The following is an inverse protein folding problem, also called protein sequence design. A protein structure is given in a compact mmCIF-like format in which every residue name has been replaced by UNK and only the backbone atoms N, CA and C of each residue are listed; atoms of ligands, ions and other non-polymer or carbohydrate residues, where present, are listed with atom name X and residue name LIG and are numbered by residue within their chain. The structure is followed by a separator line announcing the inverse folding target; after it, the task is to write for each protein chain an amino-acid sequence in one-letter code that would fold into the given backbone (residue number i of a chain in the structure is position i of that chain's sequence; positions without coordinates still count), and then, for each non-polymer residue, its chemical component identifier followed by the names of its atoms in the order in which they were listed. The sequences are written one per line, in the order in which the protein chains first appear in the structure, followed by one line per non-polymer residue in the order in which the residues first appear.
data_IF_059160610177
#
_entry.id   IF_059160610177
#
_cell.length_a   1.000
_cell.length_b   1.000
_cell.length_c   1.000
_cell.angle_alpha   90.00
_cell.angle_beta   90.00
_cell.angle_gamma   90.00
#
_symmetry.space_group_name_H-M   'P 1'
#
loop_
_entity.id
_entity.type
_entity.pdbx_description
1 polymer ?
#
# COMPACT_ATOMS: atom_id res chain seq x y z
N UNK A 1 8.76 11.23 12.20
CA UNK A 1 7.50 12.24 11.99
C UNK A 1 6.53 10.84 11.97
N UNK A 2 6.26 11.08 13.44
CA UNK A 2 4.71 9.93 14.13
C UNK A 2 3.86 10.63 14.51
N UNK A 3 3.14 11.35 13.54
CA UNK A 3 2.01 12.27 14.34
C UNK A 3 1.20 12.26 13.05
N UNK A 4 -0.07 12.29 12.95
CA UNK A 4 -1.67 12.18 11.90
C UNK A 4 -1.10 12.88 10.86
N UNK A 5 -0.62 14.03 10.87
CA UNK A 5 -0.43 14.79 9.72
C UNK A 5 0.77 14.55 8.47
N UNK A 6 1.24 13.79 9.03
CA UNK A 6 2.45 13.44 8.70
C UNK A 6 2.07 12.08 7.69
N UNK A 7 1.33 11.41 8.09
CA UNK A 7 1.17 9.60 7.59
C UNK A 7 0.78 9.43 6.08
N UNK A 8 0.09 10.65 5.48
CA UNK A 8 -0.40 10.50 4.60
C UNK A 8 0.46 11.04 3.26
N UNK A 9 1.85 11.77 3.85
CA UNK A 9 2.66 12.24 3.31
C UNK A 9 3.73 11.41 2.10
N UNK A 10 4.04 10.07 2.11
CA UNK A 10 4.72 9.30 1.74
C UNK A 10 3.56 8.86 0.52
N UNK A 11 2.74 8.60 0.49
CA UNK A 11 2.04 8.28 -0.94
C UNK A 11 1.69 9.53 -1.77
N UNK A 12 1.95 10.73 -1.72
CA UNK A 12 1.96 12.23 -2.08
C UNK A 12 2.84 11.78 -3.57
N UNK A 13 3.86 11.01 -3.42
CA UNK A 13 4.47 10.45 -4.86
C UNK A 13 4.37 9.80 -5.86
N UNK A 14 3.25 8.91 -5.92
CA UNK A 14 2.20 8.59 -6.43
C UNK A 14 1.30 9.39 -7.77
N UNK A 15 0.93 10.95 -6.88
CA UNK A 15 0.13 11.49 -7.57
C UNK A 15 1.02 12.37 -8.69
N UNK A 16 2.61 12.78 -7.93
CA UNK A 16 3.30 13.25 -8.57
C UNK A 16 4.07 12.26 -9.67
N UNK A 17 3.28 10.50 -9.90
CA UNK A 17 3.82 9.97 -11.15
C UNK A 17 5.03 9.06 -10.60
N UNK A 18 5.52 9.21 -9.32
CA UNK A 18 6.67 8.68 -8.68
C UNK A 18 6.47 7.21 -7.86
N UNK A 19 5.82 6.56 -8.16
CA UNK A 19 5.33 5.99 -7.11
C UNK A 19 6.43 4.45 -6.27
N UNK A 20 7.25 4.25 -7.08
CA UNK A 20 8.11 4.16 -6.51
C UNK A 20 9.11 4.45 -5.08
N UNK A 21 8.95 5.75 -5.39
CA UNK A 21 9.39 6.62 -4.06
C UNK A 21 8.44 6.38 -3.08
N UNK A 22 7.37 6.01 -2.77
CA UNK A 22 5.65 5.61 -2.24
C UNK A 22 6.73 4.50 -1.07
N UNK A 23 6.74 3.29 -2.43
CA UNK A 23 6.84 1.96 -2.11
C UNK A 23 8.77 2.11 -0.99
N UNK A 24 9.62 2.31 -1.59
CA UNK A 24 10.60 2.59 -0.38
C UNK A 24 10.10 3.22 0.36
N UNK A 25 9.60 4.93 0.89
CA UNK A 25 9.38 5.25 2.23
C UNK A 25 8.44 4.57 2.93
N UNK A 26 7.51 4.19 2.46
CA UNK A 26 6.99 3.19 3.27
C UNK A 26 7.35 2.01 4.31
N UNK A 27 8.15 1.36 3.40
CA UNK A 27 8.80 0.28 3.92
C UNK A 27 9.71 0.69 4.99
N UNK A 28 11.00 2.02 4.78
CA UNK A 28 11.46 2.29 5.78
C UNK A 28 10.97 2.65 6.95
N UNK A 29 10.01 3.47 6.67
CA UNK A 29 9.28 3.93 7.69
C UNK A 29 8.66 3.09 8.67
N UNK A 30 7.90 2.06 8.20
CA UNK A 30 7.65 0.70 9.18
C UNK A 30 8.36 0.09 9.71
N UNK A 31 9.45 -0.32 9.14
CA UNK A 31 10.89 -1.13 10.09
C UNK A 31 11.53 -0.53 10.75
N UNK A 32 11.58 1.05 10.60
CA UNK A 32 12.35 1.91 11.18
C UNK A 32 11.86 2.24 12.79
N UNK A 33 10.07 2.47 12.60
CA UNK A 33 9.68 3.12 13.54
C UNK A 33 8.19 2.21 14.34
N UNK A 34 7.77 1.05 13.85
CA UNK A 34 7.24 -0.12 14.20
C UNK A 34 7.51 -0.91 14.94
N UNK A 35 7.51 -1.57 15.84
CA UNK A 35 8.53 -2.49 16.17
C UNK A 35 7.44 -3.24 17.48
N UNK A 36 7.85 -4.98 17.06
CA UNK A 36 7.19 -6.03 18.17
C UNK A 36 7.51 -5.52 19.65
N UNK A 37 8.24 -4.53 19.99
CA UNK A 37 8.50 -4.51 21.70
C UNK A 37 7.92 -3.50 22.29
N UNK A 38 8.15 -3.12 23.64
CA UNK A 38 7.59 -2.20 24.17
C UNK A 38 7.69 -1.01 23.91
N UNK A 39 8.65 -0.75 23.44
CA UNK A 39 8.67 0.39 22.34
C UNK A 39 8.53 0.11 20.63
N UNK A 40 7.22 -0.24 20.79
CA UNK A 40 6.58 -0.12 19.14
C UNK A 40 6.16 0.59 18.45
N UNK A 41 5.86 1.57 19.08
CA UNK A 41 4.61 2.64 18.83
C UNK A 41 5.69 3.60 18.94
N UNK A 42 5.92 4.29 17.77
CA UNK A 42 6.65 6.09 17.67
C UNK A 42 6.37 6.89 18.21
N UNK A 43 4.85 6.72 19.02
CA UNK A 43 4.41 8.36 19.53
C UNK A 43 2.72 7.77 20.18
N UNK A 44 2.04 8.87 19.98
CA UNK A 44 0.62 8.59 20.90
C UNK A 44 -0.01 7.47 19.98
N UNK A 45 -0.91 6.64 20.44
CA UNK A 45 -1.47 5.63 19.59
C UNK A 45 -2.75 6.22 19.27
N UNK A 46 -3.52 7.21 19.35
CA UNK A 46 -4.53 8.02 19.15
C UNK A 46 -5.55 7.42 18.71
N UNK A 47 -5.73 6.09 19.21
CA UNK A 47 -7.06 5.51 19.64
C UNK A 47 -7.44 4.58 17.96
N UNK A 48 -6.55 3.73 17.40
CA UNK A 48 -6.48 2.67 16.50
C UNK A 48 -5.75 3.41 15.37
N UNK A 49 -5.56 5.03 15.34
CA UNK A 49 -5.01 6.07 13.89
C UNK A 49 -3.61 5.49 13.57
N UNK A 50 -2.47 4.94 14.43
CA UNK A 50 -1.44 4.83 13.82
C UNK A 50 -1.29 3.23 14.07
N UNK A 51 -2.21 2.54 14.79
CA UNK A 51 -1.72 0.94 14.50
C UNK A 51 -3.13 0.65 13.00
N UNK A 52 -4.16 1.24 12.69
CA UNK A 52 -4.97 1.59 10.93
C UNK A 52 -4.04 2.11 10.08
N UNK A 53 -2.57 3.09 10.28
CA UNK A 53 -1.86 3.22 9.54
C UNK A 53 -1.21 2.26 8.70
N UNK A 54 -0.39 1.44 10.00
CA UNK A 54 0.24 0.41 9.87
C UNK A 54 -0.34 -0.81 9.44
N UNK A 55 -1.67 -0.92 9.66
CA UNK A 55 -2.31 -2.31 8.58
C UNK A 55 -2.51 -2.47 7.44
N UNK A 56 -3.39 -0.87 6.89
CA UNK A 56 -3.06 -0.34 5.85
C UNK A 56 -1.83 -0.43 4.81
N UNK A 57 -0.93 0.29 5.35
CA UNK A 57 0.50 0.21 4.81
C UNK A 57 0.95 -1.17 4.65
N UNK A 58 1.25 -2.24 5.71
CA UNK A 58 1.39 -3.47 5.58
C UNK A 58 0.45 -4.04 4.25
N UNK A 59 -0.95 -3.80 4.00
CA UNK A 59 -1.71 -4.92 3.18
C UNK A 59 -1.14 -4.33 2.07
N UNK A 60 -0.53 -2.87 1.69
CA UNK A 60 0.06 -2.71 0.33
C UNK A 60 -0.72 -1.62 -0.18
N UNK A 61 -1.69 -0.90 0.45
CA UNK A 61 -2.41 0.20 0.08
C UNK A 61 -3.04 1.45 1.33
N UNK A 62 -3.19 2.85 1.12
CA UNK A 62 -3.67 3.53 2.11
C UNK A 62 -4.44 4.50 1.77
N UNK A 63 -5.86 4.95 2.00
CA UNK A 63 -6.90 5.71 2.06
C UNK A 63 -6.45 7.59 2.70
N UNK A 64 -5.44 8.41 1.38
CA UNK A 64 -4.75 8.83 1.75
C UNK A 64 -6.14 10.35 1.97
N UNK A 65 -7.30 10.46 1.55
CA UNK A 65 -8.27 10.98 1.45
C UNK A 65 -9.42 10.28 2.19
N UNK A 66 -10.06 10.45 2.94
CA UNK A 66 -11.29 9.89 3.33
C UNK A 66 -12.60 10.50 3.07
N UNK A 67 -13.42 9.78 2.49
CA UNK A 67 -15.07 10.11 1.78
C UNK A 67 -14.56 10.45 -0.04
N UNK A 68 -12.88 10.38 -0.29
CA UNK A 68 -12.86 9.41 -1.59
C UNK A 68 -12.79 8.45 -1.58
N UNK A 69 -13.58 7.48 -2.02
CA UNK A 69 -13.80 5.84 -2.49
C UNK A 69 -12.70 5.14 -3.24
N UNK A 70 -10.92 5.61 -2.96
CA UNK A 70 -9.98 5.61 -3.52
C UNK A 70 -9.01 5.14 -2.53
N UNK A 71 -8.10 3.87 -2.74
CA UNK A 71 -7.06 3.62 -1.70
C UNK A 71 -5.59 3.74 -2.78
N UNK A 72 -4.63 4.44 -2.21
CA UNK A 72 -3.65 5.24 -2.99
C UNK A 72 -2.26 3.98 -2.44
N UNK A 73 -2.19 3.44 -3.59
CA UNK A 73 -0.86 1.67 -3.55
C UNK A 73 0.48 2.32 -3.16
N UNK A 74 0.31 1.38 -1.83
CA UNK A 74 1.96 1.36 -1.15
C UNK A 74 2.86 0.37 -2.06
N UNK A 75 3.36 -0.62 -0.98
CA UNK A 75 4.09 -1.43 -1.32
C UNK A 75 3.94 -2.61 0.07
N UNK A 76 3.35 -3.58 -0.80
CA UNK A 76 3.39 -5.39 0.19
C UNK A 76 3.83 -5.21 1.21
N UNK A 77 3.63 -5.78 2.32
CA UNK A 77 4.64 -6.38 3.45
C UNK A 77 4.62 -7.84 3.20
N UNK A 78 3.51 -8.38 3.07
CA UNK A 78 3.83 -9.69 3.25
C UNK A 78 3.35 -10.84 1.86
N UNK A 79 4.12 -11.98 1.70
CA UNK A 79 3.33 -12.59 0.27
C UNK A 79 2.05 -12.60 0.16
N UNK A 80 1.37 -13.13 1.21
CA UNK A 80 -0.14 -12.70 0.95
C UNK A 80 -1.08 -12.63 2.13
N UNK A 81 -1.65 -11.60 2.12
CA UNK A 81 -2.73 -10.66 2.65
C UNK A 81 -4.25 -11.64 1.89
N UNK A 82 -5.30 -11.36 2.84
CA UNK A 82 -6.62 -12.03 2.60
C UNK A 82 -7.39 -11.16 3.93
N UNK A 83 -8.25 -10.74 2.77
CA UNK A 83 -9.29 -9.55 3.43
C UNK A 83 -10.64 -9.98 3.53
N UNK A 84 -11.12 -10.16 4.56
CA UNK A 84 -12.59 -10.86 4.74
C UNK A 84 -13.50 -9.93 4.84
N UNK A 85 -14.41 -10.09 4.26
CA UNK A 85 -15.76 -9.05 4.21
C UNK A 85 -17.03 -9.17 4.40
N UNK A 86 -16.46 -10.60 5.68
CA UNK A 86 -17.47 -11.21 6.17
C UNK A 86 -18.47 -12.31 4.63
N UNK A 87 -18.87 -11.56 3.72
CA UNK A 87 -19.45 -12.41 2.63
C UNK A 87 -18.71 -13.14 1.79
N UNK A 88 -17.79 -12.26 1.41
CA UNK A 88 -16.51 -12.81 0.46
C UNK A 88 -15.23 -12.33 1.10
N UNK A 89 -13.72 -12.87 0.50
CA UNK A 89 -12.68 -12.65 0.76
C UNK A 89 -12.17 -12.31 -0.93
N UNK A 90 -11.39 -11.38 -0.17
CA UNK A 90 -10.43 -10.83 -1.34
C UNK A 90 -8.93 -10.95 -1.05
N UNK A 91 -8.11 -11.98 -1.95
CA UNK A 91 -7.06 -12.55 -2.10
C UNK A 91 -6.46 -11.59 -2.68
N UNK A 92 -5.07 -10.80 -1.61
CA UNK A 92 -3.62 -10.29 -2.26
C UNK A 92 -2.79 -10.85 -2.08
N UNK A 93 -1.55 -11.20 -3.44
CA UNK A 93 -0.47 -12.30 -3.08
C UNK A 93 0.46 -11.19 -4.06
N UNK A 94 1.94 -11.49 -3.81
CA UNK A 94 2.89 -10.75 -4.52
C UNK A 94 3.76 -12.26 -4.71
N UNK A 95 4.12 -12.15 -5.97
CA UNK A 95 4.86 -12.79 -6.53
C UNK A 95 5.94 -12.62 -6.36
N UNK A 96 7.15 -13.37 -6.38
CA UNK A 96 8.85 -12.74 -6.41
C UNK A 96 8.90 -12.31 -5.36
N UNK A 97 8.28 -12.97 -4.54
CA UNK A 97 8.14 -11.78 -2.60
C UNK A 97 9.68 -12.27 -2.16
N UNK A 98 10.15 -11.32 -1.29
CA UNK A 98 11.51 -11.19 -0.63
C UNK A 98 11.55 -9.79 0.37
N UNK A 99 12.61 -10.02 1.57
CA UNK A 99 12.45 -8.77 2.15
C UNK A 99 13.38 -7.89 1.31
N UNK A 100 14.10 -8.08 0.30
CA UNK A 100 14.64 -7.56 -0.95
C UNK A 100 13.46 -6.79 -1.82
N UNK A 101 12.78 -7.54 -2.18
CA UNK A 101 11.77 -7.24 -3.33
C UNK A 101 10.74 -6.00 -2.93
N UNK A 102 11.17 -4.89 -2.44
CA UNK A 102 10.10 -4.07 -2.03
C UNK A 102 9.76 -3.09 -3.47
N UNK A 103 9.68 -3.47 -4.81
CA UNK A 103 9.44 -2.68 -5.72
C UNK A 103 8.34 -3.51 -6.34
N UNK A 104 7.27 -2.85 -7.01
CA UNK A 104 6.23 -3.49 -7.52
C UNK A 104 6.94 -3.23 -9.03
N UNK A 105 6.29 -4.35 -9.97
CA UNK A 105 6.97 -4.24 -11.45
C UNK A 105 5.74 -4.48 -12.30
N UNK A 106 4.64 -4.91 -11.60
CA UNK A 106 3.41 -5.14 -11.98
C UNK A 106 2.43 -5.23 -11.32
N UNK A 107 0.99 -5.38 -11.85
CA UNK A 107 -0.27 -5.57 -10.84
C UNK A 107 -1.18 -6.15 -11.11
N UNK A 108 -1.87 -6.88 -11.45
CA UNK A 108 -3.18 -7.21 -11.69
C UNK A 108 -4.54 -7.41 -11.07
N UNK A 109 -5.66 -7.48 -11.42
CA UNK A 109 -6.92 -7.74 -10.73
C UNK A 109 -7.42 -8.84 -11.46
N UNK A 110 -8.12 -9.69 -10.94
CA UNK A 110 -8.94 -11.18 -11.46
C UNK A 110 -7.97 -11.02 -13.06
N UNK A 111 -6.57 -11.37 -12.97
CA UNK A 111 -6.19 -11.55 -14.24
C UNK A 111 -5.54 -10.11 -15.40
N UNK A 112 -7.00 -9.25 -15.06
CA UNK A 112 -6.28 -7.95 -15.82
C UNK A 112 -5.52 -7.40 -15.19
N UNK A 113 -4.35 -6.99 -16.54
CA UNK A 113 -3.63 -5.83 -16.46
C UNK A 113 -3.60 -4.28 -15.26
N UNK A 114 -3.48 -3.86 -14.22
CA UNK A 114 -3.37 -2.92 -12.96
C UNK A 114 -2.56 -1.71 -13.42
N UNK A 115 -2.01 -0.61 -13.81
CA UNK A 115 -1.35 0.08 -13.70
C UNK A 115 -1.86 1.54 -13.50
N UNK A 116 -2.49 1.49 -12.53
CA UNK A 116 -2.51 2.66 -12.07
C UNK A 116 -1.92 2.69 -10.21
N UNK A 117 -1.64 3.74 -9.82
CA UNK A 117 -0.81 3.90 -8.40
C UNK A 117 -2.08 3.93 -7.34
N UNK A 118 -3.13 3.76 -7.68
CA UNK A 118 -4.17 3.64 -6.62
C UNK A 118 -5.40 2.50 -6.69
N UNK A 119 -6.22 2.34 -6.52
CA UNK A 119 -7.16 0.96 -6.39
C UNK A 119 -8.51 2.19 -6.04
N UNK A 120 -9.34 1.44 -6.31
CA UNK A 120 -10.92 2.24 -6.36
C UNK A 120 -11.62 1.52 -5.23
N UNK A 121 -12.64 1.56 -4.71
CA UNK A 121 -13.24 0.81 -3.32
C UNK A 121 -14.09 -0.40 -4.11
N UNK A 122 -14.94 0.20 -5.11
CA UNK A 122 -15.57 -1.11 -5.85
C UNK A 122 -14.43 -2.04 -6.58
N UNK A 123 -13.44 -1.57 -7.36
CA UNK A 123 -12.48 -2.77 -7.84
C UNK A 123 -12.10 -3.51 -6.84
N UNK A 124 -11.74 -3.12 -5.27
CA UNK A 124 -11.03 -3.20 -4.30
C UNK A 124 -11.77 -4.90 -3.61
N UNK A 125 -13.43 -4.24 -3.47
CA UNK A 125 -14.67 -5.09 -3.05
C UNK A 125 -14.99 -6.33 -3.72
N UNK A 126 -15.01 -5.82 -5.10
CA UNK A 126 -15.45 -7.22 -5.80
C UNK A 126 -14.10 -7.78 -6.35
N UNK A 127 -12.63 -7.64 -6.50
CA UNK A 127 -11.79 -8.30 -6.64
C UNK A 127 -11.75 -9.68 -6.00
N UNK A 128 -11.75 -11.17 -6.68
CA UNK A 128 -11.51 -11.85 -6.24
C UNK A 128 -10.13 -12.08 -5.53
N UNK A 129 -9.08 -12.08 -6.47
CA UNK A 129 -7.30 -11.56 -6.44
C UNK A 129 -6.71 -10.32 -6.83
N UNK A 130 -6.03 -10.18 -6.52
CA UNK A 130 -5.00 -8.98 -6.33
C UNK A 130 -3.62 -9.87 -7.03
N UNK A 131 -2.79 -9.48 -7.68
CA UNK A 131 -1.89 -10.04 -7.78
C UNK A 131 -0.63 -9.03 -8.04
N UNK A 132 0.43 -9.08 -7.52
CA UNK A 132 1.37 -7.98 -7.43
C UNK A 132 2.79 -8.92 -7.93
N UNK A 133 3.54 -8.03 -8.83
CA UNK A 133 4.82 -8.92 -9.32
C UNK A 133 6.10 -7.75 -8.79
N UNK A 134 6.67 -8.14 -7.46
CA UNK A 134 7.48 -7.54 -6.87
C UNK A 134 8.91 -7.95 -7.58
N UNK A 135 9.88 -6.72 -7.32
CA UNK A 135 11.41 -6.52 -7.89
C UNK A 135 12.48 -5.93 -6.56
N UNK A 136 13.54 -6.50 -7.12
CA UNK A 136 14.28 -5.58 -6.11
C UNK A 136 14.71 -3.96 -6.23
N UNK A 137 14.66 -3.71 -7.51
CA UNK A 137 14.62 -2.25 -8.08
C UNK A 137 13.61 -1.63 -8.57
N UNK A 138 13.98 -0.47 -8.65
CA UNK A 138 12.20 0.34 -8.73
C UNK A 138 11.93 0.03 -10.47
N UNK A 139 10.64 -0.15 -10.73
CA UNK A 139 10.53 0.38 -11.96
C UNK A 139 9.75 1.45 -12.47
N UNK A 140 10.68 2.44 -12.76
CA UNK A 140 9.78 3.53 -13.55
C UNK A 140 8.79 4.15 -14.23
N UNK A 141 8.62 3.20 -15.07
CA UNK A 141 7.43 3.03 -15.81
C UNK A 141 6.42 2.25 -15.61
N UNK A 142 6.12 1.83 -14.14
CA UNK A 142 4.67 1.09 -13.91
C UNK A 142 4.00 2.20 -13.27
N UNK A 143 3.11 1.94 -13.30
CA UNK A 143 1.77 3.61 -12.84
C UNK A 143 2.45 4.86 -12.70
N UNK A 144 3.28 5.31 -13.93
CA UNK A 144 4.05 6.90 -14.04
C UNK A 144 3.11 7.53 -14.03
N UNK A 145 1.95 7.28 -14.12
CA UNK A 145 0.61 8.58 -14.74
C UNK A 145 0.52 9.20 -13.84
N UNK A 146 0.48 10.25 -13.52
CA UNK A 146 -0.07 11.15 -11.96
C UNK A 146 -1.02 10.70 -12.05
N UNK A 147 -1.79 10.67 -10.64
CA UNK A 147 -2.99 10.80 -9.89
C UNK A 147 -4.30 11.93 -10.45
N UNK A 148 -4.78 12.25 -11.36
CA UNK A 148 -5.73 13.41 -11.52
C UNK A 148 -7.44 12.85 -11.02
N UNK A 149 -7.70 13.01 -9.89
CA UNK A 149 -9.13 12.80 -9.21
C UNK A 149 -9.87 14.00 -9.67
N UNK A 150 -10.45 13.99 -10.55
CA UNK A 150 -11.87 14.94 -10.69
C UNK A 150 -12.75 14.57 -9.56
#
# INVERSE_FOLDING_TARGET
MANEPSLHIPYLYNYAGHPWKTQKRIHTLIDQWFRNDLMGVPGDEDGGGLSGFVVFSMMGFYPVTPGSPIYVIGSPMFETTIIDLGNKKVKLTCRNYSIENKYIQSMKIDGKAWNNSWIGHQELINADLIEFTMGKYPNKNWAANPIHIE
#
